data_IF_330516688829
#
_entry.id   IF_330516688829
#
_cell.length_a   1.000
_cell.length_b   1.000
_cell.length_c   1.000
_cell.angle_alpha   90.00
_cell.angle_beta   90.00
_cell.angle_gamma   90.00
#
_symmetry.space_group_name_H-M   'P 1'
#
loop_
_entity.id
_entity.type
_entity.pdbx_description
1 polymer ?
#
# COMPACT_ATOMS: atom_id res chain seq x y z
N UNK A 1 22.45 -1.49 -2.04
CA UNK A 1 21.86 -2.54 -2.24
C UNK A 1 22.16 -3.07 -3.27
N UNK A 2 22.04 -2.22 -4.73
CA UNK A 2 21.89 -2.87 -6.09
C UNK A 2 23.39 -2.81 -6.20
N UNK A 3 24.50 -3.37 -5.72
CA UNK A 3 25.83 -3.67 -6.02
C UNK A 3 26.43 -4.85 -6.96
N UNK A 4 24.98 -6.01 -6.45
CA UNK A 4 25.32 -6.93 -7.16
C UNK A 4 24.28 -7.21 -8.84
N UNK A 5 23.92 -6.28 -9.40
CA UNK A 5 23.36 -6.07 -10.50
C UNK A 5 24.46 -6.55 -11.97
N UNK A 6 23.91 -6.94 -12.58
CA UNK A 6 24.58 -7.28 -13.50
C UNK A 6 23.94 -6.28 -14.98
N UNK A 7 24.98 -5.88 -15.97
CA UNK A 7 24.57 -4.89 -16.73
C UNK A 7 22.89 -5.09 -17.64
N UNK A 8 22.89 -6.95 -17.73
CA UNK A 8 21.37 -6.87 -18.16
C UNK A 8 20.10 -6.67 -17.02
N UNK A 9 20.83 -6.97 -15.78
CA UNK A 9 19.67 -6.43 -14.51
C UNK A 9 19.27 -5.21 -14.75
N UNK A 10 20.38 -4.01 -14.78
CA UNK A 10 19.97 -2.57 -14.75
C UNK A 10 19.56 -2.38 -15.91
N UNK A 11 19.58 -2.96 -17.29
CA UNK A 11 18.81 -2.91 -18.24
C UNK A 11 17.14 -3.49 -18.04
N UNK A 12 17.21 -4.53 -17.26
CA UNK A 12 15.79 -4.54 -17.03
C UNK A 12 14.68 -3.72 -15.89
N UNK A 13 15.67 -3.42 -14.79
CA UNK A 13 15.14 -2.12 -14.27
C UNK A 13 14.80 -1.24 -15.00
N UNK A 14 15.95 -0.80 -15.95
CA UNK A 14 15.62 0.27 -16.28
C UNK A 14 14.16 0.10 -17.23
N UNK A 15 13.81 -1.06 -17.88
CA UNK A 15 12.44 -1.41 -18.63
C UNK A 15 11.59 -0.96 -18.10
N UNK A 16 11.59 -1.65 -17.05
CA UNK A 16 10.50 -2.03 -15.72
C UNK A 16 10.02 -0.39 -15.63
N UNK A 17 11.19 0.25 -15.40
CA UNK A 17 10.77 1.53 -14.46
C UNK A 17 10.06 2.66 -15.13
N UNK A 18 10.65 2.55 -16.74
CA UNK A 18 9.54 3.52 -17.76
C UNK A 18 8.09 2.46 -17.93
N UNK A 19 8.08 1.06 -18.02
CA UNK A 19 6.37 0.14 -18.06
C UNK A 19 5.72 0.81 -16.55
N UNK A 20 6.44 1.02 -15.87
CA UNK A 20 6.11 1.68 -13.71
C UNK A 20 5.36 2.86 -14.34
N UNK A 21 5.82 3.80 -15.05
CA UNK A 21 5.45 4.97 -15.14
C UNK A 21 4.35 5.26 -16.01
N UNK A 22 4.44 4.31 -17.36
CA UNK A 22 3.44 4.24 -18.14
C UNK A 22 1.87 3.88 -17.54
N UNK A 23 2.09 2.89 -16.62
CA UNK A 23 1.04 2.09 -15.89
C UNK A 23 0.73 3.36 -14.88
N UNK A 24 1.54 3.95 -13.84
CA UNK A 24 1.00 4.79 -12.88
C UNK A 24 0.36 6.30 -13.70
N UNK A 25 0.91 6.46 -14.92
CA UNK A 25 -0.19 7.66 -15.90
C UNK A 25 -1.44 7.16 -16.21
N UNK A 26 -1.33 5.73 -16.55
CA UNK A 26 -3.17 5.19 -16.75
C UNK A 26 -4.18 5.69 -16.43
N UNK A 27 -3.98 5.65 -14.65
CA UNK A 27 -5.16 5.95 -13.90
C UNK A 27 -5.43 7.48 -14.37
N UNK A 28 -5.05 8.53 -13.90
CA UNK A 28 -5.11 9.63 -14.22
C UNK A 28 -5.71 10.16 -15.87
N UNK A 29 -5.12 9.08 -17.01
CA UNK A 29 -5.32 9.41 -17.84
C UNK A 29 -6.68 8.75 -18.11
N UNK A 30 -7.32 7.60 -17.78
CA UNK A 30 -8.71 7.24 -17.44
C UNK A 30 -9.65 7.94 -17.29
N UNK A 31 -9.55 8.68 -15.98
CA UNK A 31 -9.97 9.99 -15.89
C UNK A 31 -10.83 11.26 -16.44
N UNK A 32 -9.87 11.26 -17.55
CA UNK A 32 -9.52 12.05 -18.60
C UNK A 32 -10.53 11.59 -19.66
N UNK A 33 -10.44 10.44 -20.10
CA UNK A 33 -10.99 9.48 -21.43
C UNK A 33 -12.98 9.61 -20.55
N UNK A 34 -12.64 9.43 -19.23
CA UNK A 34 -14.40 9.28 -18.63
C UNK A 34 -15.22 10.61 -18.77
N UNK A 35 -14.01 11.73 -18.02
CA UNK A 35 -15.02 12.96 -18.32
C UNK A 35 -15.18 13.21 -19.99
N UNK A 36 -14.24 12.54 -20.69
CA UNK A 36 -14.58 13.10 -22.28
C UNK A 36 -16.32 11.83 -22.72
N UNK A 37 -16.59 11.32 -21.88
CA UNK A 37 -17.45 10.15 -22.07
C UNK A 37 -18.54 10.75 -22.05
N UNK A 38 -18.63 11.49 -20.44
CA UNK A 38 -19.45 12.24 -19.75
C UNK A 38 -20.26 14.03 -20.13
N UNK A 39 -18.88 14.34 -20.74
CA UNK A 39 -18.96 16.05 -21.92
C UNK A 39 -20.30 15.10 -23.31
N UNK A 40 -19.63 13.51 -23.88
CA UNK A 40 -20.11 13.45 -24.80
C UNK A 40 -22.28 13.28 -24.66
N UNK A 41 -22.08 12.95 -23.31
CA UNK A 41 -23.90 13.00 -23.07
C UNK A 41 -24.27 14.06 -22.74
N UNK A 42 -23.61 15.21 -22.29
CA UNK A 42 -24.05 16.73 -21.60
C UNK A 42 -24.58 17.32 -23.66
N UNK A 43 -24.29 16.80 -24.25
CA UNK A 43 -24.50 17.39 -25.41
C UNK A 43 -26.21 17.86 -25.93
N UNK A 44 -26.65 18.49 -26.41
CA UNK A 44 -28.43 18.38 -26.84
C UNK A 44 -28.59 17.51 -28.32
N UNK A 45 -26.77 16.93 -28.83
CA UNK A 45 -27.50 16.54 -30.14
C UNK A 45 -27.40 15.16 -30.17
N UNK A 46 -28.56 14.37 -30.47
CA UNK A 46 -28.86 12.71 -30.34
C UNK A 46 -28.18 12.03 -31.51
N UNK A 47 -28.10 12.39 -32.53
CA UNK A 47 -27.37 12.24 -33.52
C UNK A 47 -25.46 12.09 -33.71
N UNK A 48 -24.94 12.64 -32.66
CA UNK A 48 -24.01 13.09 -32.76
C UNK A 48 -23.11 12.34 -31.55
N UNK A 49 -24.15 12.24 -30.76
CA UNK A 49 -23.28 11.26 -29.74
C UNK A 49 -22.79 10.12 -29.90
N UNK A 50 -23.70 8.90 -30.89
CA UNK A 50 -23.05 7.74 -31.28
C UNK A 50 -21.67 8.29 -31.81
N UNK A 51 -21.53 9.08 -32.72
CA UNK A 51 -20.12 9.11 -33.45
C UNK A 51 -19.07 9.33 -32.16
N UNK A 52 -19.40 10.34 -31.22
CA UNK A 52 -18.51 11.01 -30.16
C UNK A 52 -18.07 9.61 -29.15
N UNK A 53 -19.40 9.11 -28.68
CA UNK A 53 -19.09 7.86 -27.99
C UNK A 53 -17.72 6.80 -28.48
N UNK A 54 -18.54 6.12 -29.83
CA UNK A 54 -17.24 5.38 -30.21
C UNK A 54 -16.06 6.00 -30.50
N UNK A 55 -16.05 7.34 -30.72
CA UNK A 55 -14.82 8.07 -30.72
C UNK A 55 -13.59 7.52 -29.05
N UNK A 56 -14.45 7.71 -28.18
CA UNK A 56 -14.11 7.72 -26.93
C UNK A 56 -13.74 6.12 -26.44
N UNK A 57 -14.52 5.59 -27.17
CA UNK A 57 -14.37 3.78 -26.46
C UNK A 57 -13.31 3.36 -27.17
N UNK A 58 -13.18 3.86 -28.64
CA UNK A 58 -11.73 3.58 -28.81
C UNK A 58 -10.51 4.01 -28.23
N UNK A 59 -10.20 4.98 -27.83
CA UNK A 59 -9.24 5.70 -26.97
C UNK A 59 -9.13 4.68 -25.13
N UNK A 60 -10.36 4.24 -24.95
CA UNK A 60 -10.68 3.53 -24.07
C UNK A 60 -9.86 1.93 -23.98
N UNK A 61 -10.00 1.73 -25.50
CA UNK A 61 -9.29 0.50 -25.67
C UNK A 61 -7.77 0.56 -26.09
N UNK A 62 -7.49 1.48 -26.53
CA UNK A 62 -5.82 2.01 -26.66
C UNK A 62 -5.43 2.20 -25.47
N UNK A 63 -5.99 2.49 -24.53
CA UNK A 63 -5.35 2.73 -22.92
C UNK A 63 -5.60 1.19 -22.47
N UNK A 64 -6.46 0.72 -22.60
CA UNK A 64 -6.68 -0.93 -21.83
C UNK A 64 -5.18 -1.60 -22.69
N UNK A 65 -5.26 -1.55 -23.94
CA UNK A 65 -3.97 -2.59 -24.08
C UNK A 65 -2.72 -2.26 -23.79
N UNK A 66 -2.23 -0.54 -23.83
CA UNK A 66 -0.96 0.08 -23.96
C UNK A 66 -0.94 -0.45 -21.72
N UNK A 67 -1.86 -0.14 -21.26
CA UNK A 67 -1.56 -0.58 -19.41
C UNK A 67 -1.39 -2.25 -19.48
N UNK A 68 -1.91 -2.89 -20.36
CA UNK A 68 -1.97 -4.19 -19.80
C UNK A 68 -0.75 -4.76 -20.32
N UNK A 69 -0.30 -3.58 -21.36
CA UNK A 69 1.45 -4.49 -21.91
C UNK A 69 2.56 -3.65 -20.41
N UNK A 70 1.82 -2.38 -20.40
CA UNK A 70 2.91 -1.86 -19.55
C UNK A 70 3.26 -2.57 -18.21
N UNK A 71 1.71 -2.78 -17.87
CA UNK A 71 1.93 -3.84 -16.46
C UNK A 71 2.55 -5.14 -16.34
N UNK A 72 2.42 -5.57 -17.87
CA UNK A 72 3.22 -7.18 -17.96
C UNK A 72 4.52 -6.79 -18.21
N UNK A 73 5.66 -5.69 -18.71
CA UNK A 73 6.39 -5.66 -18.77
C UNK A 73 6.83 -5.16 -17.22
N UNK A 74 6.22 -4.14 -16.91
CA UNK A 74 6.61 -3.89 -15.40
C UNK A 74 6.81 -4.90 -14.19
N UNK A 75 6.15 -5.61 -14.14
CA UNK A 75 5.88 -7.15 -13.02
C UNK A 75 6.60 -7.88 -13.66
N UNK A 76 7.05 -8.08 -14.62
CA UNK A 76 8.13 -9.05 -15.16
C UNK A 76 9.67 -8.96 -15.44
N UNK A 77 9.68 -7.50 -15.84
CA UNK A 77 11.01 -7.21 -15.70
C UNK A 77 11.58 -7.21 -14.30
N UNK A 78 10.89 -6.77 -13.36
CA UNK A 78 10.88 -6.24 -11.41
C UNK A 78 11.11 -7.66 -10.59
N UNK A 79 9.97 -9.04 -11.37
CA UNK A 79 10.11 -9.93 -11.13
C UNK A 79 11.47 -10.54 -10.87
N UNK A 80 11.73 -10.49 -12.96
CA UNK A 80 12.76 -11.30 -13.21
C UNK A 80 14.38 -10.88 -12.73
N UNK A 81 14.38 -9.33 -12.34
CA UNK A 81 15.58 -8.84 -11.94
C UNK A 81 16.15 -9.16 -10.28
N UNK A 82 14.41 -9.21 -9.61
CA UNK A 82 14.55 -9.65 -8.23
C UNK A 82 15.13 -10.79 -8.16
N UNK A 83 14.51 -12.29 -8.53
CA UNK A 83 14.67 -13.76 -8.73
C UNK A 83 16.62 -13.67 -8.95
N UNK A 84 17.17 -13.00 -10.17
CA UNK A 84 18.26 -13.09 -10.28
C UNK A 84 19.24 -12.50 -9.22
N UNK A 85 18.90 -11.56 -8.82
CA UNK A 85 19.39 -10.65 -7.65
C UNK A 85 19.37 -11.73 -6.16
N UNK A 86 18.17 -11.92 -6.06
CA UNK A 86 17.95 -12.99 -4.73
C UNK A 86 18.87 -14.00 -4.85
N UNK A 87 18.67 -14.40 -6.01
CA UNK A 87 19.78 -16.36 -6.08
C UNK A 87 21.09 -15.97 -5.92
N UNK A 88 21.62 -15.05 -6.78
CA UNK A 88 23.06 -14.59 -6.61
C UNK A 88 23.33 -13.85 -4.80
N UNK A 89 22.60 -13.63 -4.15
CA UNK A 89 22.50 -12.78 -2.45
C UNK A 89 22.47 -14.26 -2.07
N UNK A 90 21.60 -15.30 -2.25
CA UNK A 90 21.91 -16.38 -1.50
C UNK A 90 23.04 -17.33 -1.83
N UNK A 91 23.48 -17.45 -3.01
CA UNK A 91 25.00 -18.21 -3.19
C UNK A 91 25.75 -17.38 -2.59
N UNK A 92 26.29 -16.16 -2.64
CA UNK A 92 27.07 -15.31 -1.86
C UNK A 92 27.30 -15.13 -0.40
N UNK A 93 26.11 -15.50 0.48
CA UNK A 93 25.86 -15.66 1.74
C UNK A 93 26.20 -17.10 1.79
N UNK A 94 25.53 -18.35 1.23
CA UNK A 94 26.38 -19.52 1.72
C UNK A 94 27.93 -19.79 1.54
N UNK A 95 28.09 -18.89 0.35
CA UNK A 95 29.81 -18.83 -0.21
C UNK A 95 30.17 -18.33 1.43
N UNK A 96 29.78 -17.03 1.75
CA UNK A 96 30.24 -16.50 3.32
C UNK A 96 29.85 -17.42 4.20
N UNK A 97 29.02 -17.89 4.77
CA UNK A 97 28.28 -18.79 6.20
C UNK A 97 29.73 -19.77 6.04
N UNK A 98 30.25 -20.90 4.80
CA UNK A 98 30.71 -21.43 4.45
C UNK A 98 32.11 -21.22 5.00
N UNK A 99 32.52 -20.17 4.73
CA UNK A 99 34.16 -19.79 4.98
C UNK A 99 34.73 -19.02 6.27
N UNK A 100 33.17 -19.12 7.27
CA UNK A 100 33.38 -18.42 8.67
C UNK A 100 33.90 -19.78 9.86
N UNK A 101 34.89 -19.19 10.66
CA UNK A 101 34.96 -20.14 11.55
C UNK A 101 34.39 -21.31 12.74
N UNK A 102 34.68 -22.47 12.69
CA UNK A 102 33.90 -23.08 13.71
C UNK A 102 33.45 -22.67 15.03
N UNK A 103 34.07 -21.81 15.55
CA UNK A 103 33.78 -21.13 16.82
C UNK A 103 32.76 -19.96 16.48
N UNK A 104 32.68 -19.95 15.37
CA UNK A 104 31.11 -18.81 14.91
C UNK A 104 29.73 -19.12 15.13
N UNK A 105 29.47 -20.98 14.72
CA UNK A 105 28.82 -21.76 14.72
C UNK A 105 28.29 -22.11 16.13
N UNK A 106 29.43 -22.15 17.02
CA UNK A 106 29.31 -22.44 18.17
C UNK A 106 28.69 -21.51 19.39
N UNK A 107 29.10 -20.42 19.34
CA UNK A 107 28.81 -19.21 19.90
C UNK A 107 27.64 -18.33 19.26
N UNK A 108 27.21 -18.11 18.32
CA UNK A 108 26.76 -16.85 17.15
C UNK A 108 25.23 -17.65 16.65
N UNK A 109 25.73 -18.49 16.00
CA UNK A 109 24.77 -18.83 15.34
C UNK A 109 24.40 -20.62 14.98
N UNK A 110 23.03 -21.01 15.87
CA UNK A 110 22.41 -22.46 15.61
C UNK A 110 22.25 -22.66 14.12
N UNK A 111 22.54 -24.03 14.02
CA UNK A 111 22.52 -24.16 12.03
C UNK A 111 21.40 -24.56 11.97
N UNK A 112 19.79 -23.94 12.64
CA UNK A 112 18.50 -23.74 12.02
C UNK A 112 17.97 -22.58 12.17
N UNK A 113 18.73 -21.55 12.97
CA UNK A 113 18.65 -20.19 12.51
C UNK A 113 19.37 -20.23 11.30
N UNK A 114 20.63 -20.49 10.93
CA UNK A 114 21.30 -20.06 9.80
C UNK A 114 20.50 -20.56 8.39
N UNK A 115 19.83 -21.44 8.63
CA UNK A 115 18.99 -21.49 7.20
C UNK A 115 17.93 -21.07 7.17
N UNK A 116 16.71 -20.46 8.63
CA UNK A 116 15.87 -19.84 8.80
C UNK A 116 16.39 -18.19 8.04
N UNK A 117 17.49 -17.43 8.66
CA UNK A 117 17.86 -16.14 8.03
C UNK A 117 18.13 -16.59 6.19
N UNK A 118 18.50 -17.80 5.81
CA UNK A 118 18.80 -17.85 4.45
C UNK A 118 17.64 -18.13 3.77
N UNK A 119 16.53 -18.63 4.73
CA UNK A 119 15.37 -18.64 3.51
C UNK A 119 14.80 -17.52 3.66
N UNK A 120 14.36 -16.69 5.15
CA UNK A 120 13.18 -15.81 5.37
C UNK A 120 13.93 -14.48 4.67
N UNK A 121 15.26 -13.86 5.17
CA UNK A 121 15.47 -12.87 4.69
C UNK A 121 15.94 -12.60 3.58
N UNK A 122 16.39 -13.63 2.64
CA UNK A 122 16.31 -13.46 0.80
C UNK A 122 14.97 -13.31 0.42
N UNK A 123 13.94 -14.06 1.01
CA UNK A 123 12.07 -13.95 0.22
C UNK A 123 12.37 -12.26 0.74
N UNK A 124 12.52 -12.00 2.08
CA UNK A 124 11.96 -10.38 2.28
C UNK A 124 12.85 -9.67 1.17
N UNK A 125 14.29 -9.80 1.14
CA UNK A 125 14.97 -8.89 -0.12
C UNK A 125 15.14 -9.24 -1.21
N UNK A 126 14.34 -10.36 -2.04
CA UNK A 126 13.44 -10.56 -2.93
C UNK A 126 12.40 -9.70 -3.35
N UNK A 127 10.83 -9.86 -2.45
CA UNK A 127 10.01 -8.77 -2.26
C UNK A 127 10.24 -7.41 -2.35
N UNK A 128 11.43 -7.02 -1.72
CA UNK A 128 11.53 -5.65 -1.49
C UNK A 128 12.36 -5.08 -2.71
N UNK A 129 13.19 -5.53 -3.25
CA UNK A 129 13.75 -5.31 -4.69
C UNK A 129 13.03 -5.84 -5.96
N UNK A 130 12.22 -6.77 -6.16
CA UNK A 130 11.43 -6.87 -7.35
C UNK A 130 10.09 -5.80 -7.26
N UNK A 131 8.87 -6.71 -6.56
CA UNK A 131 7.78 -5.74 -6.74
C UNK A 131 7.87 -4.20 -6.23
N UNK A 132 8.42 -4.21 -5.03
CA UNK A 132 7.42 -3.30 -4.75
C UNK A 132 8.82 -2.20 -4.99
N UNK A 133 9.91 -1.81 -5.64
CA UNK A 133 10.07 -0.74 -5.94
C UNK A 133 9.47 -0.36 -7.49
N UNK A 134 9.04 -1.17 -7.99
CA UNK A 134 8.29 -1.10 -9.36
C UNK A 134 6.97 0.04 -8.84
N UNK A 135 6.32 -0.54 -8.22
CA UNK A 135 5.37 -0.04 -7.27
C UNK A 135 5.35 1.44 -6.80
N UNK A 136 6.43 1.36 -6.30
CA UNK A 136 6.56 2.91 -5.96
C UNK A 136 6.85 3.56 -6.88
N UNK A 137 7.70 3.25 -7.57
CA UNK A 137 7.48 4.43 -9.43
C UNK A 137 6.36 4.05 -9.50
N UNK A 138 5.35 3.42 -9.52
CA UNK A 138 3.76 3.66 -10.31
C UNK A 138 3.59 4.35 -9.60
N UNK A 139 3.39 4.37 -8.25
CA UNK A 139 2.24 5.21 -7.30
C UNK A 139 3.03 6.65 -6.92
N UNK A 140 4.15 6.76 -7.63
CA UNK A 140 4.98 8.10 -7.62
C UNK A 140 4.33 8.96 -8.88
N UNK A 141 4.35 7.99 -10.07
CA UNK A 141 3.60 8.43 -11.46
C UNK A 141 2.77 8.81 -10.96
N UNK A 142 1.65 8.08 -10.81
CA UNK A 142 0.33 8.54 -10.24
C UNK A 142 -0.34 9.71 -9.77
N UNK A 143 0.72 10.19 -8.16
CA UNK A 143 0.25 10.80 -7.86
C UNK A 143 0.63 12.18 -8.77
N UNK A 144 1.70 12.54 -8.78
CA UNK A 144 2.03 13.21 -9.71
C UNK A 144 1.74 13.46 -11.19
N UNK A 145 1.05 12.64 -11.87
CA UNK A 145 0.31 12.19 -12.92
C UNK A 145 -1.54 13.12 -12.62
N UNK A 146 -1.55 12.64 -11.59
CA UNK A 146 -3.24 13.13 -10.98
C UNK A 146 -3.02 14.48 -10.45
N UNK A 147 -2.07 15.08 -9.88
CA UNK A 147 -2.23 16.54 -9.62
C UNK A 147 -1.84 17.23 -10.68
N UNK A 148 -0.85 16.78 -11.95
CA UNK A 148 -0.94 17.21 -13.12
C UNK A 148 -1.90 18.08 -13.84
N UNK A 149 -2.81 16.75 -14.13
CA UNK A 149 -4.01 16.85 -14.78
C UNK A 149 -4.71 17.83 -13.97
N UNK A 150 -4.98 17.31 -12.65
CA UNK A 150 -6.27 18.13 -12.10
C UNK A 150 -5.91 19.69 -12.12
N UNK A 151 -4.93 20.52 -11.67
CA UNK A 151 -4.29 21.54 -12.16
C UNK A 151 -4.40 22.24 -13.32
N UNK A 152 -3.80 21.58 -14.56
CA UNK A 152 -4.12 21.67 -16.08
C UNK A 152 -6.00 22.03 -16.64
N UNK A 153 -6.55 20.79 -16.02
CA UNK A 153 -8.16 20.80 -16.22
C UNK A 153 -8.94 21.79 -15.27
N UNK A 154 -8.32 21.96 -14.17
CA UNK A 154 -9.39 23.05 -13.49
C UNK A 154 -8.46 23.87 -12.23
N UNK A 155 -7.42 24.72 -12.51
CA UNK A 155 -6.56 24.83 -11.21
C UNK A 155 -7.68 25.30 -9.95
N UNK A 156 -8.83 26.42 -10.13
CA UNK A 156 -9.55 26.72 -9.21
C UNK A 156 -10.05 25.76 -7.98
N UNK A 157 -10.59 24.35 -8.84
CA UNK A 157 -11.30 23.27 -8.08
C UNK A 157 -10.05 22.43 -7.81
N UNK A 158 -8.80 22.30 -8.26
CA UNK A 158 -8.02 21.54 -7.55
C UNK A 158 -7.65 22.02 -6.12
N UNK A 159 -7.21 23.84 -6.23
CA UNK A 159 -6.69 24.34 -4.78
C UNK A 159 -7.84 24.08 -3.63
N UNK A 160 -9.10 23.38 -4.07
CA UNK A 160 -9.96 23.23 -3.02
C UNK A 160 -9.65 22.09 -2.80
N UNK A 161 -9.95 20.78 -3.31
CA UNK A 161 -9.30 19.22 -3.32
C UNK A 161 -8.27 19.28 -2.02
N UNK A 162 -6.83 20.55 -3.23
CA UNK A 162 -5.90 20.17 -2.33
C UNK A 162 -6.02 20.81 -0.26
N UNK A 163 -6.78 21.54 -0.78
CA UNK A 163 -7.38 22.07 0.74
C UNK A 163 -8.21 20.98 1.99
N UNK A 164 -8.11 20.12 0.86
CA UNK A 164 -9.09 18.86 1.73
C UNK A 164 -8.27 17.70 2.17
N UNK A 165 -6.87 17.62 1.39
CA UNK A 165 -6.08 16.85 1.56
C UNK A 165 -5.44 16.73 3.23
N UNK A 166 -4.28 17.91 3.64
CA UNK A 166 -4.13 17.89 5.09
C UNK A 166 -5.23 17.55 6.15
N UNK A 167 -6.59 17.65 6.75
CA UNK A 167 -7.46 17.28 7.28
C UNK A 167 -7.23 15.91 7.22
N UNK A 168 -7.40 15.80 5.94
CA UNK A 168 -7.53 13.89 5.56
C UNK A 168 -6.23 13.46 5.99
N UNK A 169 -5.14 13.69 6.28
CA UNK A 169 -4.10 13.25 6.40
C UNK A 169 -4.12 13.13 7.72
N UNK A 170 -4.36 14.32 8.36
CA UNK A 170 -4.26 14.33 10.33
C UNK A 170 -5.40 13.62 10.46
N UNK A 171 -6.72 13.04 9.81
CA UNK A 171 -7.50 11.75 10.14
C UNK A 171 -6.84 11.07 10.49
N UNK A 172 -6.38 10.48 9.21
CA UNK A 172 -5.49 9.25 9.11
C UNK A 172 -4.24 9.00 10.36
N UNK A 173 -3.43 10.01 9.91
CA UNK A 173 -2.16 9.60 10.85
C UNK A 173 -2.16 9.80 12.38
N UNK A 174 -4.16 10.44 12.87
CA UNK A 174 -4.03 10.55 13.97
C UNK A 174 -4.66 8.68 14.60
N UNK A 175 -5.62 8.49 13.51
CA UNK A 175 -6.03 7.26 13.57
C UNK A 175 -4.83 5.56 13.95
N UNK A 176 -4.09 6.34 12.77
CA UNK A 176 -3.05 5.19 12.10
C UNK A 176 -1.77 5.00 13.72
N UNK A 177 -1.98 6.44 14.28
CA UNK A 177 -1.20 6.47 15.68
C UNK A 177 -1.56 5.73 16.71
N UNK A 178 -2.77 5.85 16.91
CA UNK A 178 -3.67 5.57 17.91
C UNK A 178 -3.82 3.74 18.02
N UNK A 179 -3.92 3.59 16.52
CA UNK A 179 -3.73 1.81 16.18
C UNK A 179 -2.84 1.41 16.57
N UNK A 180 -1.49 2.04 15.99
CA UNK A 180 -0.01 1.39 17.09
C UNK A 180 -0.18 0.97 18.05
N UNK A 181 -0.39 2.42 18.71
CA UNK A 181 -0.45 2.32 20.31
C UNK A 181 -0.56 0.92 20.80
N UNK A 182 -2.46 1.46 20.42
CA UNK A 182 -2.79 0.20 20.80
C UNK A 182 -2.78 -1.21 20.69
N UNK A 183 -2.24 -1.93 19.52
CA UNK A 183 -1.50 -2.93 18.82
C UNK A 183 -0.21 -3.27 19.89
N UNK A 184 0.29 -2.14 20.02
CA UNK A 184 1.59 -2.51 21.25
C UNK A 184 1.37 -2.90 22.10
N UNK A 185 0.12 -2.46 22.49
CA UNK A 185 -0.04 -2.63 24.42
C UNK A 185 -0.97 -4.04 24.05
N UNK A 186 -1.54 -4.50 22.92
CA UNK A 186 -1.82 -5.53 22.79
C UNK A 186 -1.17 -6.66 22.65
N UNK A 187 0.00 -6.13 22.18
CA UNK A 187 1.20 -7.76 21.85
C UNK A 187 1.86 -7.61 23.58
N UNK A 188 2.04 -6.28 23.78
CA UNK A 188 2.59 -6.38 25.65
C UNK A 188 2.03 -7.44 26.37
N UNK A 189 0.99 -7.60 26.44
CA UNK A 189 -0.08 -8.50 27.01
C UNK A 189 -0.08 -9.59 26.98
N UNK A 190 -0.01 -10.03 25.24
CA UNK A 190 0.33 -11.44 25.10
C UNK A 190 1.45 -11.53 25.33
N UNK A 191 2.67 -10.84 25.33
CA UNK A 191 3.75 -11.26 25.44
C UNK A 191 4.29 -11.34 26.90
N UNK A 192 3.34 -10.86 28.12
CA UNK A 192 3.09 -11.44 29.50
C UNK A 192 2.94 -12.39 29.86
N UNK A 193 1.46 -12.50 29.57
CA UNK A 193 0.70 -14.29 29.01
C UNK A 193 1.59 -14.87 28.58
N UNK A 194 2.61 -15.11 27.52
CA UNK A 194 3.20 -16.32 26.85
C UNK A 194 4.57 -16.65 27.83
N UNK A 195 4.95 -15.33 28.32
CA UNK A 195 6.42 -15.61 29.49
C UNK A 195 6.07 -16.32 30.54
N UNK A 196 4.59 -15.81 31.57
CA UNK A 196 3.90 -17.13 32.28
C UNK A 196 4.07 -18.33 31.60
N UNK A 197 3.31 -18.56 31.03
CA UNK A 197 3.08 -20.17 30.18
C UNK A 197 4.56 -20.84 29.78
N UNK A 198 5.50 -20.34 29.63
CA UNK A 198 6.93 -20.39 29.24
C UNK A 198 7.73 -20.95 30.75
N UNK A 199 7.78 -20.55 31.63
CA UNK A 199 7.86 -20.15 32.82
C UNK A 199 7.31 -21.31 33.52
N UNK A 200 5.97 -21.29 33.38
CA UNK A 200 5.34 -22.84 34.32
C UNK A 200 5.62 -23.97 33.89
N UNK A 201 5.79 -23.88 32.28
CA UNK A 201 6.23 -25.35 31.34
C UNK A 201 7.52 -25.42 31.97
N UNK A 202 8.77 -24.89 31.74
CA UNK A 202 9.81 -24.63 32.53
C UNK A 202 10.18 -25.61 33.70
N UNK A 203 9.63 -24.80 34.53
CA UNK A 203 9.30 -25.52 35.91
C UNK A 203 8.48 -26.44 36.64
N UNK A 204 7.89 -27.42 35.38
CA UNK A 204 6.66 -28.16 35.38
C UNK A 204 6.81 -29.25 36.63
N UNK A 205 7.79 -29.42 36.73
CA UNK A 205 8.55 -30.58 37.84
C UNK A 205 7.70 -29.77 39.20
N UNK A 206 8.06 -28.38 39.29
CA UNK A 206 7.95 -28.14 40.83
C UNK A 206 6.28 -27.47 40.68
N UNK A 207 5.71 -26.83 39.75
CA UNK A 207 4.82 -26.73 39.62
C UNK A 207 3.86 -28.10 40.24
N UNK A 208 3.96 -29.09 39.45
CA UNK A 208 3.53 -30.38 39.88
C UNK A 208 3.28 -30.56 41.30
N UNK A 209 4.97 -30.50 42.08
CA UNK A 209 5.19 -30.99 43.23
C UNK A 209 4.89 -30.53 44.61
N UNK A 210 4.42 -29.06 44.10
CA UNK A 210 3.59 -28.21 45.07
C UNK A 210 2.04 -27.83 44.64
N UNK A 211 1.76 -28.97 44.08
CA UNK A 211 -0.03 -28.86 43.07
C UNK A 211 -0.22 -27.50 43.13
N UNK A 212 0.79 -26.95 42.08
CA UNK A 212 0.55 -25.27 41.86
C UNK A 212 -0.03 -25.02 40.44
N UNK A 213 -0.89 -26.23 39.74
CA UNK A 213 -1.19 -25.78 38.75
C UNK A 213 -2.40 -24.54 38.46
N UNK A 214 -3.41 -25.57 39.47
CA UNK A 214 -4.90 -24.33 39.36
C UNK A 214 -4.55 -23.27 39.48
N UNK A 215 -3.17 -22.49 40.03
CA UNK A 215 -2.64 -21.23 40.84
C UNK A 215 -2.32 -20.82 39.05
N UNK A 216 -1.43 -21.56 38.43
CA UNK A 216 -0.71 -21.36 36.68
C UNK A 216 -2.26 -20.75 35.76
N UNK A 217 -2.79 -22.03 36.20
CA UNK A 217 -4.30 -21.40 34.77
C UNK A 217 -4.81 -20.04 35.35
N UNK A 218 -4.93 -20.01 36.72
CA UNK A 218 -5.72 -18.80 37.42
C UNK A 218 -4.95 -17.56 36.55
N UNK A 219 -3.26 -17.68 36.80
CA UNK A 219 -2.77 -16.67 36.36
C UNK A 219 -2.41 -15.96 34.76
N UNK A 220 -2.82 -17.41 34.34
CA UNK A 220 -2.91 -16.94 32.83
C UNK A 220 -4.37 -16.28 32.20
N UNK A 221 -5.78 -17.01 32.94
CA UNK A 221 -6.62 -16.51 32.89
C UNK A 221 -6.97 -15.19 32.94
N UNK A 222 -6.28 -15.16 34.25
CA UNK A 222 -6.08 -13.32 34.34
C UNK A 222 -5.52 -12.08 33.60
N UNK A 223 -4.34 -13.07 32.85
CA UNK A 223 -3.68 -12.03 31.75
C UNK A 223 -4.31 -12.17 30.35
N UNK A 224 -5.03 -13.34 29.97
CA UNK A 224 -5.63 -13.41 29.12
C UNK A 224 -6.99 -12.82 28.88
N UNK A 225 -7.44 -12.39 30.23
CA UNK A 225 -8.84 -12.03 30.07
C UNK A 225 -8.06 -10.14 29.97
N UNK A 226 -7.21 -9.85 30.68
CA UNK A 226 -6.77 -8.55 30.59
C UNK A 226 -6.31 -8.04 29.16
N UNK A 227 -5.62 -8.91 27.97
CA UNK A 227 -5.16 -9.05 26.46
C UNK A 227 -6.74 -9.05 25.93
N UNK A 228 -7.80 -9.87 26.07
CA UNK A 228 -9.07 -9.74 25.55
C UNK A 228 -9.69 -8.48 25.95
N UNK A 229 -9.88 -7.37 26.56
CA UNK A 229 -10.42 -6.58 26.53
C UNK A 229 -9.44 -5.43 26.22
N UNK A 230 -8.01 -5.84 26.09
CA UNK A 230 -7.65 -4.50 25.48
C UNK A 230 -7.70 -5.18 23.75
N UNK A 231 -8.08 -6.42 23.48
CA UNK A 231 -8.51 -6.75 21.78
C UNK A 231 -10.39 -5.65 21.63
N UNK A 232 -10.44 -6.35 22.47
CA UNK A 232 -12.07 -5.38 22.27
C UNK A 232 -11.88 -3.54 22.29
N UNK A 233 -11.09 -3.13 22.70
CA UNK A 233 -10.95 -2.05 22.76
C UNK A 233 -9.89 -1.27 21.64
N UNK A 234 -9.41 -2.60 20.84
CA UNK A 234 -8.93 -1.99 19.76
C UNK A 234 -9.81 -2.35 18.46
N UNK A 235 -10.84 -3.32 18.36
CA UNK A 235 -11.53 -3.28 17.32
C UNK A 235 -12.56 -2.08 17.53
N UNK A 236 -12.59 -1.30 18.36
CA UNK A 236 -13.79 -0.46 18.67
C UNK A 236 -13.18 0.54 18.23
N UNK A 237 -11.65 0.88 18.35
CA UNK A 237 -11.19 2.06 17.99
C UNK A 237 -10.43 2.37 16.61
N UNK A 238 -10.51 1.12 16.22
CA UNK A 238 -10.20 0.36 14.61
C UNK A 238 -11.34 0.80 13.37
N UNK A 239 -12.86 0.31 14.72
CA UNK A 239 -13.70 0.48 13.58
C UNK A 239 -14.67 1.93 13.06
N UNK A 240 -14.28 2.56 14.47
CA UNK A 240 -14.65 4.24 14.83
C UNK A 240 -13.37 5.23 13.91
N UNK A 241 -12.31 4.80 13.95
CA UNK A 241 -11.46 5.06 13.43
C UNK A 241 -11.34 5.12 11.89
N UNK A 242 -12.04 3.90 11.16
CA UNK A 242 -12.07 3.35 9.77
C UNK A 242 -13.40 4.67 9.60
N UNK A 243 -14.45 4.26 10.37
CA UNK A 243 -15.71 5.24 9.76
C UNK A 243 -15.41 6.89 9.98
N UNK A 244 -14.38 7.43 10.98
CA UNK A 244 -14.11 8.62 10.57
C UNK A 244 -13.55 9.31 9.44
N UNK A 245 -12.55 8.25 8.96
CA UNK A 245 -12.09 8.56 7.60
C UNK A 245 -12.61 8.75 6.48
N UNK A 246 -13.45 7.18 6.49
CA UNK A 246 -14.27 7.54 5.19
C UNK A 246 -15.39 9.02 5.44
N UNK A 247 -15.89 9.30 6.60
CA UNK A 247 -16.51 10.92 6.96
C UNK A 247 -16.21 11.58 6.43
N UNK A 248 -14.77 12.26 6.19
CA UNK A 248 -13.86 13.14 6.45
C UNK A 248 -13.50 12.92 4.40
N UNK A 249 -13.72 11.66 4.07
CA UNK A 249 -13.49 11.33 2.52
C UNK A 249 -14.89 11.88 1.70
N UNK A 250 -16.18 11.91 2.39
CA UNK A 250 -17.66 12.06 1.80
C UNK A 250 -17.68 13.01 1.96
N UNK A 251 -17.39 14.03 3.38
CA UNK A 251 -17.45 15.41 3.26
C UNK A 251 -16.83 15.99 1.82
N UNK A 252 -15.18 15.89 2.10
CA UNK A 252 -14.58 16.38 1.02
C UNK A 252 -15.15 15.96 -0.80
N UNK A 253 -15.67 14.86 -0.92
CA UNK A 253 -16.42 14.73 -2.20
C UNK A 253 -17.73 15.73 -2.45
N UNK A 254 -18.50 15.78 -1.19
CA UNK A 254 -19.56 16.48 -1.24
C UNK A 254 -19.19 18.16 -1.18
N UNK A 255 -18.25 18.82 -0.54
CA UNK A 255 -17.28 19.75 -0.69
C UNK A 255 -16.92 20.31 -2.38
N UNK A 256 -16.38 18.83 -2.75
CA UNK A 256 -15.82 18.95 -4.34
C UNK A 256 -16.98 19.13 -4.91
N UNK A 257 -17.96 18.55 -4.92
CA UNK A 257 -19.23 18.28 -6.03
C UNK A 257 -20.28 20.30 -6.21
N UNK A 258 -20.37 20.27 -4.81
CA UNK A 258 -20.92 21.43 -4.09
C UNK A 258 -20.07 22.85 -5.17
N UNK A 259 -19.05 22.97 -4.94
CA UNK A 259 -18.39 24.57 -5.19
C UNK A 259 -17.99 23.86 -7.14
N UNK A 260 -17.76 22.55 -7.18
CA UNK A 260 -18.01 22.33 -8.73
C UNK A 260 -18.61 22.52 -9.72
N UNK A 261 -20.40 22.56 -8.32
CA UNK A 261 -21.70 22.81 -9.90
C UNK A 261 -21.72 24.41 -9.84
N UNK A 262 -21.16 24.84 -8.42
CA UNK A 262 -21.54 26.25 -8.52
C UNK A 262 -20.25 27.04 -9.32
N UNK A 263 -18.97 25.90 -9.98
CA UNK A 263 -18.45 26.56 -11.04
C UNK A 263 -18.83 26.48 -12.24
N UNK A 264 -19.52 25.32 -12.37
CA UNK A 264 -20.45 24.97 -13.48
C UNK A 264 -21.09 26.59 -13.81
N UNK A 265 -21.75 26.63 -13.22
CA UNK A 265 -23.05 27.97 -13.20
C UNK A 265 -22.05 29.36 -13.40
N UNK A 266 -21.25 29.52 -12.73
CA UNK A 266 -20.35 30.65 -12.67
C UNK A 266 -19.34 30.72 -13.39
N UNK A 267 -18.67 30.20 -13.89
CA UNK A 267 -17.30 30.09 -14.93
C UNK A 267 -17.67 29.36 -15.89
N UNK A 268 -18.26 28.61 -16.57
CA UNK A 268 -18.67 27.82 -17.79
C UNK A 268 -17.85 26.27 -17.79
N UNK A 269 -17.83 25.89 -16.95
CA UNK A 269 -16.90 24.42 -16.44
C UNK A 269 -17.87 23.36 -16.88
N UNK A 270 -17.44 22.63 -17.46
CA UNK A 270 -18.33 21.08 -18.17
C UNK A 270 -18.61 20.51 -16.69
N UNK A 271 -19.80 19.36 -16.94
CA UNK A 271 -19.51 18.20 -16.16
C UNK A 271 -18.43 17.54 -16.06
N UNK A 272 -17.94 16.80 -17.16
CA UNK A 272 -16.86 16.27 -17.46
C UNK A 272 -15.16 16.59 -16.62
N UNK A 273 -15.13 18.43 -16.93
CA UNK A 273 -13.68 18.80 -16.41
C UNK A 273 -13.73 18.46 -14.79
N UNK A 274 -15.10 18.57 -14.00
CA UNK A 274 -15.54 18.86 -12.75
C UNK A 274 -15.06 17.37 -12.31
N UNK A 275 -15.53 16.52 -12.81
CA UNK A 275 -15.56 14.81 -12.55
C UNK A 275 -14.20 14.60 -12.86
N UNK A 276 -13.26 14.84 -14.10
CA UNK A 276 -12.35 14.99 -13.89
C UNK A 276 -10.83 15.13 -12.93
N UNK A 277 -11.36 16.49 -12.38
CA UNK A 277 -10.34 17.53 -11.65
C UNK A 277 -10.56 16.52 -10.48
N UNK A 278 -11.66 16.14 -9.56
CA UNK A 278 -11.80 15.71 -8.35
C UNK A 278 -11.86 13.99 -8.78
N UNK A 279 -11.72 13.11 -9.84
CA UNK A 279 -11.41 11.65 -9.44
C UNK A 279 -9.67 12.10 -9.76
N UNK A 280 -8.97 12.52 -10.59
CA UNK A 280 -7.63 12.73 -10.93
C UNK A 280 -6.96 13.19 -9.34
N UNK A 281 -7.08 14.01 -8.91
CA UNK A 281 -6.69 14.25 -7.61
C UNK A 281 -6.96 13.38 -6.31
N UNK A 282 -8.01 12.59 -6.28
CA UNK A 282 -8.62 11.70 -5.56
C UNK A 282 -7.56 10.62 -5.80
N UNK A 283 -7.95 10.04 -6.97
CA UNK A 283 -6.49 8.75 -7.38
C UNK A 283 -5.15 9.21 -6.84
N UNK A 284 -4.48 10.68 -7.07
CA UNK A 284 -3.34 10.98 -6.98
C UNK A 284 -3.56 10.96 -5.27
N UNK A 285 -4.56 11.36 -4.67
CA UNK A 285 -3.88 11.78 -3.37
C UNK A 285 -4.46 9.55 -2.10
N UNK A 286 -4.81 9.10 -3.09
CA UNK A 286 -5.72 7.75 -2.54
C UNK A 286 -4.30 6.61 -2.52
N UNK A 287 -2.41 7.52 -2.50
CA UNK A 287 -1.55 6.54 -3.02
C UNK A 287 -0.18 7.36 -1.97
#
# INVERSE_FOLDING_TARGET
>A
MFRYATRADLALMGVGTVAAMVNGMSEPLMTVVFAAVIESFGGSDNSAVLHRVSKVVMYYIYLGIGTALASFLQVSCWTMAGERQSARIRSLYLEAVLKQDVSFFDVEMTTGEAISRMSADTVLVQDALGEKVGKYAQLLTTFVGGFVIGFVRGWTLALVMLACIPPSILSFATVSRLRAQISARRQASYDDAGNVVEQSIRAIRTVVSFNGEKKAVALYNALIKKAYKATVLEGLVTGLGIGCIFCVVFCSYSLAFWYGAKLIISKGYTGGQVINVVFAILTGSSI
#
